data_IF_492870768944
#
_entry.id   IF_492870768944
#
_cell.length_a   1.000
_cell.length_b   1.000
_cell.length_c   1.000
_cell.angle_alpha   90.00
_cell.angle_beta   90.00
_cell.angle_gamma   90.00
#
_symmetry.space_group_name_H-M   'P 1'
#
loop_
_entity.id
_entity.type
_entity.pdbx_description
1 polymer ?
#
# COMPACT_ATOMS: atom_id res chain seq x y z
N UNK A 1 -10.78 -2.61 0.89
CA UNK A 1 -10.33 -3.83 0.91
C UNK A 1 -8.87 -3.92 1.34
N UNK A 2 -8.15 -4.65 2.11
CA UNK A 2 -6.40 -4.66 2.62
C UNK A 2 -5.52 -5.65 1.76
N UNK A 3 -4.61 -5.43 0.67
CA UNK A 3 -4.02 -6.58 0.30
C UNK A 3 -2.44 -6.17 0.30
N UNK A 4 -1.98 -7.20 0.20
CA UNK A 4 -0.04 -7.33 0.53
C UNK A 4 0.32 -8.17 -0.54
N UNK A 5 0.61 -7.91 -2.02
CA UNK A 5 0.50 -8.30 -3.08
C UNK A 5 2.32 -9.31 -2.71
N UNK A 6 2.84 -8.43 -2.31
CA UNK A 6 4.33 -9.17 -2.59
C UNK A 6 4.86 -9.93 -0.63
N UNK A 7 3.81 -9.74 0.10
CA UNK A 7 4.10 -10.81 1.15
C UNK A 7 4.12 -11.98 1.12
N UNK A 8 5.13 -12.63 1.36
CA UNK A 8 5.05 -14.33 1.98
C UNK A 8 5.39 -14.59 3.42
N UNK A 9 4.18 -13.70 3.95
CA UNK A 9 3.83 -13.70 5.39
C UNK A 9 3.17 -14.57 5.49
N UNK A 10 3.08 -16.13 6.42
CA UNK A 10 2.64 -16.90 6.54
C UNK A 10 2.69 -17.95 5.16
N UNK A 11 3.47 -18.41 4.76
CA UNK A 11 4.20 -19.26 3.59
C UNK A 11 2.96 -18.76 2.10
N UNK A 12 2.36 -17.50 2.20
CA UNK A 12 2.36 -16.97 0.96
C UNK A 12 3.51 -16.51 0.20
N UNK A 13 2.58 -15.73 -1.14
CA UNK A 13 3.32 -15.06 -2.27
C UNK A 13 2.51 -15.74 -3.46
N UNK A 14 3.71 -15.23 -4.48
CA UNK A 14 3.45 -16.50 -5.65
C UNK A 14 4.61 -15.44 -6.61
N UNK A 15 5.03 -16.50 -7.70
CA UNK A 15 6.11 -16.28 -8.58
C UNK A 15 5.79 -14.27 -9.57
N UNK A 16 4.10 -15.27 -9.85
CA UNK A 16 3.98 -13.50 -10.61
C UNK A 16 2.87 -13.02 -10.11
N UNK A 17 2.68 -11.57 -8.96
CA UNK A 17 1.42 -11.78 -8.46
C UNK A 17 1.22 -9.95 -9.35
N UNK A 18 1.54 -9.81 -9.77
CA UNK A 18 1.22 -8.75 -10.66
C UNK A 18 -0.25 -9.16 -11.53
N UNK A 19 -0.69 -10.30 -12.29
CA UNK A 19 -1.13 -10.19 -12.92
C UNK A 19 -2.94 -10.47 -12.34
N UNK A 20 -2.36 -11.24 -11.78
CA UNK A 20 -3.63 -11.85 -10.31
C UNK A 20 -4.28 -10.63 -9.20
N UNK A 21 -3.48 -9.53 -9.17
CA UNK A 21 -3.54 -8.64 -7.96
C UNK A 21 -4.47 -7.18 -8.90
N UNK A 22 -4.02 -7.29 -10.00
CA UNK A 22 -4.47 -6.68 -11.20
C UNK A 22 -5.87 -6.68 -11.27
N UNK A 23 -5.94 -7.94 -11.87
CA UNK A 23 -7.31 -8.38 -11.81
C UNK A 23 -8.20 -7.94 -10.88
N UNK A 24 -7.60 -8.82 -9.43
CA UNK A 24 -8.36 -8.83 -8.36
C UNK A 24 -9.06 -7.04 -8.08
N UNK A 25 -7.83 -5.93 -7.99
CA UNK A 25 -7.83 -4.85 -8.09
C UNK A 25 -9.27 -3.90 -9.08
N UNK A 26 -9.31 -4.46 -10.23
CA UNK A 26 -10.04 -4.15 -11.14
C UNK A 26 -11.34 -4.09 -10.88
N UNK A 27 -11.57 -5.84 -10.56
CA UNK A 27 -12.93 -6.19 -9.77
C UNK A 27 -13.48 -5.35 -8.78
N UNK A 28 -12.94 -5.35 -8.13
CA UNK A 28 -13.25 -4.10 -6.65
C UNK A 28 -14.06 -3.27 -7.03
N UNK A 29 -12.86 -2.62 -7.62
CA UNK A 29 -13.51 -1.32 -8.17
C UNK A 29 -14.71 -1.20 -9.05
N UNK A 30 -14.86 -2.35 -9.79
CA UNK A 30 -16.14 -1.89 -10.65
C UNK A 30 -17.24 -2.51 -9.34
N UNK A 31 -17.09 -3.41 -8.46
CA UNK A 31 -18.37 -3.36 -7.39
C UNK A 31 -17.56 -1.89 -6.47
N UNK A 32 -17.32 -1.22 -6.92
CA UNK A 32 -16.99 0.34 -6.20
C UNK A 32 -17.55 0.24 -4.93
N UNK A 33 -16.33 -0.36 -4.42
CA UNK A 33 -16.03 -0.33 -2.57
C UNK A 33 -15.30 1.18 -2.75
N UNK A 34 -15.62 0.85 -1.30
CA UNK A 34 -15.42 2.60 -0.64
C UNK A 34 -13.53 3.28 -0.44
N UNK A 35 -12.46 1.79 -0.61
CA UNK A 35 -11.20 2.06 -0.43
C UNK A 35 -10.32 0.97 -0.83
N UNK A 36 -9.18 1.34 -0.87
CA UNK A 36 -8.50 -0.08 -1.28
C UNK A 36 -7.34 0.28 -0.22
N UNK A 37 -6.55 -0.53 0.63
CA UNK A 37 -5.37 -0.33 1.19
C UNK A 37 -4.36 -1.45 1.04
N UNK A 38 -3.12 -0.99 0.86
CA UNK A 38 -1.98 -1.62 0.14
C UNK A 38 -1.06 -1.85 0.84
N UNK A 39 -0.42 -2.79 1.33
CA UNK A 39 1.09 -3.27 1.90
C UNK A 39 2.46 -3.07 1.47
N UNK A 40 3.19 -2.30 1.12
CA UNK A 40 4.45 -2.14 0.53
C UNK A 40 4.91 -3.18 0.86
N UNK A 41 6.21 -3.77 -0.21
CA UNK A 41 7.08 -4.66 -0.50
C UNK A 41 8.20 -5.08 1.01
N UNK A 42 8.26 -3.50 1.78
CA UNK A 42 9.20 -4.03 2.60
C UNK A 42 8.39 -4.47 3.98
N UNK A 43 7.22 -4.93 4.02
CA UNK A 43 6.54 -5.60 4.99
C UNK A 43 6.40 -7.10 5.30
N UNK A 44 6.63 -7.70 5.88
CA UNK A 44 6.84 -9.32 6.17
C UNK A 44 5.78 -9.08 7.76
N UNK A 45 4.34 -9.14 7.98
CA UNK A 45 3.64 -9.10 8.80
C UNK A 45 3.96 -8.23 9.88
N UNK A 46 5.01 -8.24 10.88
CA UNK A 46 5.17 -6.68 11.81
C UNK A 46 6.38 -6.46 11.80
N UNK A 47 7.33 -6.79 10.98
CA UNK A 47 8.90 -7.11 10.72
C UNK A 47 8.75 -6.07 8.92
N UNK A 48 10.18 -5.23 9.31
CA UNK A 48 10.96 -5.11 7.93
C UNK A 48 11.30 -6.18 7.09
N UNK A 49 11.08 -6.23 6.00
CA UNK A 49 12.00 -7.29 5.29
C UNK A 49 11.56 -7.16 3.72
N UNK A 50 12.78 -7.32 3.02
CA UNK A 50 12.68 -7.34 1.66
C UNK A 50 12.09 -8.43 0.79
N UNK A 51 11.06 -8.78 0.96
CA UNK A 51 10.13 -9.63 0.58
C UNK A 51 10.00 -9.65 -0.83
N UNK A 52 9.95 -7.94 -1.00
CA UNK A 52 9.84 -7.49 -3.02
C UNK A 52 11.08 -7.03 -3.77
N UNK A 53 12.09 -7.03 -2.81
CA UNK A 53 12.95 -6.06 -3.69
C UNK A 53 12.83 -4.75 -3.76
N UNK A 54 13.45 -4.42 -5.25
CA UNK A 54 12.99 -3.04 -5.62
C UNK A 54 11.44 -2.64 -5.94
N UNK A 55 10.68 -4.10 -5.89
CA UNK A 55 9.17 -3.35 -6.00
C UNK A 55 8.57 -2.59 -5.17
N UNK A 56 7.03 -2.12 -5.90
CA UNK A 56 6.01 -1.73 -5.13
C UNK A 56 4.57 -2.09 -5.49
N UNK A 57 3.99 -1.23 -4.93
CA UNK A 57 2.50 -1.50 -5.03
C UNK A 57 1.87 -0.70 -6.66
N UNK A 58 2.36 -0.07 -7.04
CA UNK A 58 2.74 1.03 -8.09
C UNK A 58 1.47 0.34 -9.28
N UNK A 59 1.57 -0.79 -9.19
CA UNK A 59 1.13 -1.25 -10.90
C UNK A 59 -0.69 -1.53 -9.75
N UNK A 60 -0.77 -1.43 -8.85
CA UNK A 60 -2.10 -1.92 -7.96
C UNK A 60 -2.63 -0.33 -8.34
N UNK A 61 -2.04 0.57 -7.55
CA UNK A 61 -2.79 1.88 -7.33
C UNK A 61 -3.12 2.23 -8.68
N UNK A 62 -2.40 2.07 -10.07
CA UNK A 62 -2.58 2.59 -11.37
C UNK A 62 -3.93 1.73 -12.09
N UNK A 63 -3.84 0.39 -11.53
CA UNK A 63 -5.17 -0.20 -11.67
C UNK A 63 -6.11 0.20 -11.00
N UNK A 64 -6.40 0.93 -9.76
CA UNK A 64 -7.47 1.29 -8.76
C UNK A 64 -8.14 2.52 -9.81
N UNK A 65 -7.07 3.23 -9.45
CA UNK A 65 -7.15 4.69 -10.59
C UNK A 65 -7.18 5.79 -9.24
N UNK A 66 -8.16 6.53 -9.79
CA UNK A 66 -7.97 8.21 -9.40
C UNK A 66 -9.51 8.56 -8.35
N UNK A 67 -10.34 7.72 -8.92
CA UNK A 67 -11.68 7.59 -8.49
C UNK A 67 -12.13 7.59 -7.60
N UNK A 68 -11.44 6.74 -6.50
CA UNK A 68 -11.74 6.45 -5.52
C UNK A 68 -10.60 6.49 -4.07
N UNK A 69 -10.67 6.29 -3.13
CA UNK A 69 -9.84 6.20 -2.36
C UNK A 69 -8.67 5.27 -2.07
N UNK A 70 -6.93 5.76 -2.14
CA UNK A 70 -6.26 4.15 -1.84
C UNK A 70 -5.15 5.09 -1.11
N UNK A 71 -5.15 4.01 0.30
CA UNK A 71 -3.93 3.79 1.25
C UNK A 71 -3.20 2.95 1.13
N UNK A 72 -1.52 3.47 1.25
CA UNK A 72 -0.20 2.82 1.33
C UNK A 72 0.23 2.41 2.88
N UNK A 73 0.56 1.34 3.40
CA UNK A 73 1.15 1.05 4.43
C UNK A 73 2.30 0.65 4.00
N UNK A 74 3.30 0.62 4.55
CA UNK A 74 4.69 0.13 5.29
C UNK A 74 6.22 0.87 5.17
N UNK A 75 6.57 0.79 6.00
CA UNK A 75 8.06 1.46 5.58
C UNK A 75 7.89 3.10 5.82
N UNK A 76 7.14 3.71 5.49
CA UNK A 76 6.68 5.43 5.52
C UNK A 76 7.48 6.19 6.62
N UNK A 77 8.68 6.63 6.12
CA UNK A 77 8.91 7.92 7.07
C UNK A 77 7.79 9.31 7.13
N UNK A 78 8.28 10.28 7.40
CA UNK A 78 7.31 11.59 7.24
C UNK A 78 7.78 12.27 6.22
N UNK A 79 8.95 12.18 5.72
CA UNK A 79 9.55 12.84 4.42
C UNK A 79 8.80 11.76 3.33
N UNK A 80 9.29 9.93 3.88
CA UNK A 80 9.18 9.73 2.29
C UNK A 80 7.34 9.70 2.28
N UNK A 81 6.45 9.56 2.85
CA UNK A 81 4.84 9.78 3.41
C UNK A 81 4.56 11.03 2.48
N UNK A 82 5.52 12.30 3.06
CA UNK A 82 4.83 13.69 1.95
C UNK A 82 5.26 13.65 0.91
N UNK A 83 6.58 13.19 0.12
CA UNK A 83 6.70 12.88 -1.40
C UNK A 83 6.28 11.57 -2.05
N UNK A 84 5.41 10.93 -1.47
CA UNK A 84 4.36 10.40 -1.91
C UNK A 84 3.16 10.82 -2.06
N UNK A 85 2.39 11.74 -1.22
CA UNK A 85 1.26 12.05 -1.53
C UNK A 85 1.39 13.26 -2.63
N UNK A 86 2.73 14.11 -2.08
CA UNK A 86 2.47 15.50 -2.91
C UNK A 86 3.59 15.42 -4.01
N UNK A 87 4.12 14.03 -4.56
CA UNK A 87 5.03 14.37 -5.87
C UNK A 87 4.61 13.40 -6.18
N UNK A 88 4.81 12.03 -5.58
CA UNK A 88 4.60 10.62 -6.62
C UNK A 88 3.17 10.36 -7.06
N UNK A 89 2.10 10.91 -6.54
CA UNK A 89 0.42 10.16 -6.34
C UNK A 89 -0.47 11.68 -6.05
N UNK A 90 0.49 12.45 -6.68
CA UNK A 90 -0.43 13.82 -6.62
C UNK A 90 -2.06 14.16 -7.14
N UNK A 91 -2.01 13.26 -8.08
CA UNK A 91 -3.42 13.28 -8.74
C UNK A 91 -4.47 12.09 -7.99
N UNK A 92 -3.96 11.29 -7.00
CA UNK A 92 -4.99 10.15 -6.24
C UNK A 92 -5.40 10.77 -5.28
N UNK A 93 -6.58 10.58 -5.06
CA UNK A 93 -7.11 10.49 -3.57
C UNK A 93 -5.95 9.23 -2.01
N UNK A 94 -4.98 9.86 -2.10
CA UNK A 94 -4.16 9.10 -1.28
C UNK A 94 -3.83 9.16 -0.34
N UNK A 95 -3.51 8.12 0.84
CA UNK A 95 -3.24 8.16 2.17
C UNK A 95 -2.34 7.49 2.57
N UNK A 96 -1.44 7.70 3.63
CA UNK A 96 -0.83 7.08 3.93
C UNK A 96 -1.15 6.51 5.21
N UNK A 97 -0.47 5.34 5.62
CA UNK A 97 -0.92 4.22 7.08
C UNK A 97 0.58 4.54 7.94
N UNK A 98 0.38 4.58 8.71
CA UNK A 98 1.48 4.37 10.07
C UNK A 98 1.01 3.01 11.06
N UNK A 99 1.63 2.20 11.05
CA UNK A 99 1.42 1.02 12.21
C UNK A 99 2.37 1.82 13.32
N UNK A 100 3.62 0.77 13.08
CA UNK A 100 4.51 1.23 14.46
C UNK A 100 5.03 2.55 15.24
N UNK A 101 5.05 3.67 13.99
CA UNK A 101 4.79 5.26 14.64
C UNK A 101 3.39 5.51 15.45
N UNK A 102 2.93 5.32 15.21
CA UNK A 102 1.26 5.54 15.75
C UNK A 102 1.22 4.29 16.91
N UNK A 103 1.75 3.71 17.15
CA UNK A 103 1.48 2.67 18.55
C UNK A 103 2.49 3.39 19.57
N UNK A 104 3.80 3.82 18.96
CA UNK A 104 4.17 4.60 20.19
C UNK A 104 4.06 6.50 20.16
N UNK A 105 3.29 6.96 19.01
CA UNK A 105 2.74 8.31 19.44
C UNK A 105 1.29 8.59 18.89
N UNK A 106 0.60 8.61 20.17
CA UNK A 106 -0.85 8.65 19.47
C UNK A 106 -0.73 9.90 18.60
N UNK A 107 0.16 10.70 19.40
CA UNK A 107 -0.27 12.13 18.67
C UNK A 107 0.87 12.46 16.97
N UNK A 108 0.70 11.76 16.48
CA UNK A 108 1.90 11.39 15.40
C UNK A 108 1.42 12.39 14.61
N UNK A 109 0.38 12.99 14.22
CA UNK A 109 -0.48 13.77 13.02
C UNK A 109 0.38 14.88 13.52
N UNK A 110 0.54 15.69 14.74
CA UNK A 110 0.97 17.17 15.09
C UNK A 110 2.65 16.98 15.59
N UNK A 111 3.02 15.28 14.62
CA UNK A 111 4.75 15.23 15.27
C UNK A 111 5.28 15.86 13.99
#
# INVERSE_FOLDING_TARGET
>A
MRLSPWSDFIGMGMAEPIPTFTYLVRQLRDLNIRFLDLIEALIRGNNDSDCGGDKDVSFAVHAWGKQAPVMISGGFSPESAQKTVDETYKDYKLAIVFGRHWRSNPDLPFR
#
